data_IF_743347756932
#
_entry.id   IF_743347756932
#
_cell.length_a   1.000
_cell.length_b   1.000
_cell.length_c   1.000
_cell.angle_alpha   90.00
_cell.angle_beta   90.00
_cell.angle_gamma   90.00
#
_symmetry.space_group_name_H-M   'P 1'
#
loop_
_entity.id
_entity.type
_entity.pdbx_description
1 polymer ?
#
# COMPACT_ATOMS: atom_id res chain seq x y z
N UNK A 1 -2.88 -27.75 40.67
CA UNK A 1 -3.65 -25.98 40.74
C UNK A 1 -3.29 -25.65 39.39
N UNK A 2 -2.63 -25.90 38.47
CA UNK A 2 -2.41 -25.66 37.02
C UNK A 2 -3.71 -25.86 36.37
N UNK A 3 -4.14 -27.37 36.79
CA UNK A 3 -5.04 -28.04 35.97
C UNK A 3 -6.64 -27.27 35.69
N UNK A 4 -7.19 -26.61 37.46
CA UNK A 4 -8.31 -26.36 37.71
C UNK A 4 -8.39 -24.80 37.08
N UNK A 5 -7.14 -23.84 37.18
CA UNK A 5 -7.43 -22.58 36.67
C UNK A 5 -7.92 -23.04 34.93
N UNK A 6 -6.87 -23.84 33.82
CA UNK A 6 -7.27 -24.36 32.82
C UNK A 6 -8.98 -25.19 32.41
N UNK A 7 -9.20 -25.80 33.14
CA UNK A 7 -10.54 -25.92 33.45
C UNK A 7 -11.48 -24.66 33.55
N UNK A 8 -11.70 -24.16 34.62
CA UNK A 8 -11.93 -22.89 35.15
C UNK A 8 -12.26 -21.40 33.54
N UNK A 9 -10.96 -22.02 32.88
CA UNK A 9 -11.03 -21.15 31.66
C UNK A 9 -11.77 -21.53 30.57
N UNK A 10 -11.63 -22.98 30.34
CA UNK A 10 -12.22 -23.63 29.31
C UNK A 10 -13.52 -23.38 29.78
N UNK A 11 -14.34 -23.97 31.09
CA UNK A 11 -16.03 -23.55 31.59
C UNK A 11 -16.23 -22.39 31.49
N UNK A 12 -15.63 -21.18 31.32
CA UNK A 12 -15.67 -19.98 31.51
C UNK A 12 -15.91 -19.73 29.58
N UNK A 13 -15.32 -20.21 29.32
CA UNK A 13 -15.17 -19.72 27.43
C UNK A 13 -16.69 -21.01 26.78
N UNK A 14 -16.63 -22.17 27.68
CA UNK A 14 -18.44 -22.57 27.34
C UNK A 14 -18.63 -22.35 27.55
N UNK A 15 -19.35 -21.65 29.42
CA UNK A 15 -20.47 -21.17 29.58
C UNK A 15 -21.04 -19.55 28.95
N UNK A 16 -19.54 -18.78 28.14
CA UNK A 16 -20.27 -17.69 27.33
C UNK A 16 -20.70 -18.33 25.84
N UNK A 17 -20.38 -19.79 25.48
CA UNK A 17 -20.55 -20.44 24.32
C UNK A 17 -22.00 -20.83 24.11
N UNK A 18 -22.69 -20.89 25.56
CA UNK A 18 -23.51 -21.86 25.75
C UNK A 18 -24.24 -20.37 25.84
N UNK A 19 -23.96 -19.10 26.50
CA UNK A 19 -25.22 -18.09 26.63
C UNK A 19 -25.43 -17.63 25.22
N UNK A 20 -24.21 -17.68 23.89
CA UNK A 20 -24.50 -17.59 22.69
C UNK A 20 -25.46 -18.61 22.02
N UNK A 21 -25.74 -19.51 22.87
CA UNK A 21 -26.99 -20.43 22.22
C UNK A 21 -28.60 -20.22 22.52
N UNK A 22 -28.27 -19.35 23.38
CA UNK A 22 -29.84 -19.05 23.59
C UNK A 22 -30.35 -17.86 22.33
N UNK A 23 -29.88 -17.19 21.63
CA UNK A 23 -30.65 -16.52 20.68
C UNK A 23 -30.56 -17.05 19.52
N UNK A 24 -29.58 -17.91 19.22
CA UNK A 24 -28.92 -18.62 17.62
C UNK A 24 -29.88 -19.82 17.31
N UNK A 25 -31.13 -19.74 16.67
CA UNK A 25 -31.74 -20.86 15.90
C UNK A 25 -30.51 -22.02 15.14
N UNK A 26 -29.30 -21.95 14.88
CA UNK A 26 -28.39 -22.39 13.97
C UNK A 26 -26.63 -22.59 14.15
N UNK A 27 -27.19 -23.61 13.83
CA UNK A 27 -25.41 -24.84 13.71
C UNK A 27 -24.24 -24.34 13.60
N UNK A 28 -24.03 -22.75 13.35
CA UNK A 28 -22.81 -22.35 12.55
C UNK A 28 -21.28 -22.22 13.79
N UNK A 29 -21.98 -21.86 15.12
CA UNK A 29 -20.51 -21.84 16.34
C UNK A 29 -19.57 -23.35 16.63
N UNK A 30 -20.74 -24.52 16.59
CA UNK A 30 -20.16 -25.68 16.98
C UNK A 30 -18.73 -26.24 16.11
N UNK A 31 -18.43 -25.55 14.78
CA UNK A 31 -18.09 -25.70 13.96
C UNK A 31 -16.20 -25.40 14.22
N UNK A 32 -16.28 -24.15 14.96
CA UNK A 32 -15.09 -23.52 14.96
C UNK A 32 -14.35 -23.74 16.59
N UNK A 33 -15.27 -24.50 17.33
CA UNK A 33 -14.99 -25.18 18.56
C UNK A 33 -14.34 -26.46 18.36
N UNK A 34 -15.25 -27.24 17.56
CA UNK A 34 -14.20 -28.45 17.15
C UNK A 34 -13.03 -28.01 16.37
N UNK A 35 -12.75 -27.28 15.49
CA UNK A 35 -11.18 -26.72 15.00
C UNK A 35 -10.59 -26.38 16.03
N UNK A 36 -10.55 -25.79 17.06
CA UNK A 36 -9.77 -25.61 17.85
C UNK A 36 -9.91 -26.57 19.10
N UNK A 37 -10.47 -27.45 19.63
CA UNK A 37 -10.21 -28.83 20.15
C UNK A 37 -9.65 -29.79 19.84
N UNK A 38 -9.75 -30.16 18.24
CA UNK A 38 -8.65 -30.97 17.84
C UNK A 38 -7.45 -30.65 17.61
N UNK A 39 -7.25 -29.01 17.62
CA UNK A 39 -5.81 -28.24 17.40
C UNK A 39 -4.81 -28.68 18.93
N UNK A 40 -5.92 -29.14 19.93
CA UNK A 40 -5.28 -28.47 21.38
C UNK A 40 -5.11 -30.26 22.57
N UNK A 41 -5.46 -30.84 22.23
CA UNK A 41 -6.42 -32.01 23.07
C UNK A 41 -5.88 -33.52 22.71
N UNK A 42 -5.20 -34.26 23.27
CA UNK A 42 -4.93 -35.54 22.73
C UNK A 42 -5.85 -35.98 23.10
N UNK A 43 -7.06 -37.09 22.12
CA UNK A 43 -8.19 -37.73 22.11
C UNK A 43 -7.96 -38.84 23.50
N UNK A 44 -9.30 -38.61 24.59
CA UNK A 44 -9.87 -39.17 25.58
C UNK A 44 -10.94 -40.01 25.16
N UNK A 45 -11.18 -40.88 25.86
CA UNK A 45 -12.26 -41.82 25.77
C UNK A 45 -13.64 -40.72 26.15
N UNK A 46 -13.31 -39.67 27.35
CA UNK A 46 -13.96 -38.88 27.79
C UNK A 46 -14.53 -37.60 26.59
N UNK A 47 -13.46 -37.08 25.93
CA UNK A 47 -13.57 -36.60 24.57
C UNK A 47 -14.96 -37.00 23.77
N UNK A 48 -14.11 -38.38 23.40
CA UNK A 48 -15.01 -38.98 22.16
C UNK A 48 -17.07 -39.24 23.02
N UNK A 49 -16.95 -39.41 24.14
CA UNK A 49 -18.81 -38.57 24.90
C UNK A 49 -19.01 -37.64 24.75
N UNK A 50 -18.33 -36.64 24.81
CA UNK A 50 -18.15 -35.48 24.71
C UNK A 50 -19.12 -34.62 23.46
N UNK A 51 -18.31 -35.39 22.36
CA UNK A 51 -18.22 -35.33 21.00
C UNK A 51 -20.17 -36.16 20.42
N UNK A 52 -19.98 -36.72 20.85
CA UNK A 52 -21.53 -38.15 21.23
C UNK A 52 -22.33 -37.27 21.78
N UNK A 53 -22.47 -36.84 22.73
CA UNK A 53 -23.22 -36.53 23.78
C UNK A 53 -23.73 -35.09 22.68
N UNK A 54 -22.59 -34.39 22.17
CA UNK A 54 -23.46 -32.88 21.45
C UNK A 54 -24.04 -33.40 20.34
N UNK A 55 -23.80 -34.28 19.26
CA UNK A 55 -24.53 -35.05 18.32
C UNK A 55 -25.50 -35.61 18.56
N UNK A 56 -25.83 -36.17 19.79
CA UNK A 56 -27.35 -36.57 20.09
C UNK A 56 -28.26 -35.36 20.50
N UNK A 57 -27.68 -34.42 21.28
CA UNK A 57 -28.90 -32.89 21.36
C UNK A 57 -28.57 -32.55 20.26
N UNK A 58 -27.78 -32.39 18.95
CA UNK A 58 -28.06 -31.52 18.26
C UNK A 58 -29.33 -32.59 17.14
N UNK A 59 -29.22 -33.71 17.45
CA UNK A 59 -30.17 -34.64 16.75
C UNK A 59 -31.71 -35.08 16.98
N UNK A 60 -31.82 -34.88 18.60
CA UNK A 60 -32.85 -34.33 19.35
C UNK A 60 -34.56 -33.47 18.59
N UNK A 61 -33.35 -32.64 18.24
CA UNK A 61 -34.54 -31.88 17.30
C UNK A 61 -34.50 -31.43 16.09
N UNK A 62 -34.62 -32.97 15.36
CA UNK A 62 -35.01 -33.26 13.88
C UNK A 62 -36.21 -34.10 14.25
N UNK A 63 -37.19 -34.05 14.24
CA UNK A 63 -38.06 -35.10 14.42
C UNK A 63 -38.26 -35.91 12.73
N UNK A 64 -38.32 -37.23 12.89
CA UNK A 64 -38.44 -38.33 12.15
C UNK A 64 -38.56 -38.54 10.46
N UNK A 65 -36.98 -38.61 10.37
CA UNK A 65 -36.98 -38.70 8.83
C UNK A 65 -35.88 -39.80 8.77
N UNK A 66 -35.41 -40.39 9.88
CA UNK A 66 -34.00 -41.80 9.56
C UNK A 66 -34.32 -42.51 10.96
N UNK A 67 -35.57 -42.82 11.15
CA UNK A 67 -35.52 -44.02 12.29
C UNK A 67 -34.64 -45.08 12.42
N UNK A 68 -34.47 -45.79 10.92
CA UNK A 68 -33.37 -46.54 10.75
C UNK A 68 -32.17 -46.67 11.29
N UNK A 69 -31.58 -45.36 10.62
CA UNK A 69 -30.13 -44.80 10.58
C UNK A 69 -29.72 -44.63 12.34
N UNK A 70 -31.10 -44.20 12.94
CA UNK A 70 -30.87 -44.11 14.37
C UNK A 70 -30.81 -45.09 15.15
N UNK A 71 -31.86 -46.21 14.35
CA UNK A 71 -31.65 -48.09 15.76
C UNK A 71 -30.48 -48.25 15.35
N UNK A 72 -29.91 -48.08 13.80
CA UNK A 72 -28.30 -49.00 13.91
C UNK A 72 -26.93 -48.07 14.40
N UNK A 73 -27.47 -46.79 14.75
CA UNK A 73 -26.35 -46.42 15.16
C UNK A 73 -26.56 -46.42 16.55
N UNK A 74 -27.59 -46.87 17.45
CA UNK A 74 -27.97 -46.96 19.04
C UNK A 74 -27.51 -48.60 18.92
N UNK A 75 -27.92 -49.44 18.53
CA UNK A 75 -26.98 -50.86 18.20
C UNK A 75 -25.47 -50.70 18.46
N UNK A 76 -25.17 -49.88 17.25
CA UNK A 76 -23.74 -49.81 17.43
C UNK A 76 -22.95 -48.95 19.07
N UNK A 77 -23.85 -48.44 19.55
CA UNK A 77 -23.61 -47.69 20.76
C UNK A 77 -23.46 -48.93 21.53
N UNK A 78 -24.61 -49.38 21.82
CA UNK A 78 -25.01 -50.55 22.27
C UNK A 78 -23.85 -51.86 22.08
N UNK A 79 -23.27 -52.04 21.14
CA UNK A 79 -22.00 -53.24 21.13
C UNK A 79 -20.73 -53.00 21.19
N UNK A 80 -20.24 -51.63 21.67
CA UNK A 80 -19.29 -51.12 22.12
C UNK A 80 -18.18 -51.18 20.26
N UNK A 81 -18.55 -51.54 19.50
CA UNK A 81 -18.10 -51.50 18.30
C UNK A 81 -17.48 -49.99 17.67
N UNK A 82 -16.23 -49.82 18.16
CA UNK A 82 -15.14 -48.26 18.38
C UNK A 82 -14.80 -48.07 17.08
N UNK A 83 -14.98 -49.21 16.44
CA UNK A 83 -14.07 -49.07 15.01
C UNK A 83 -15.40 -49.02 13.62
N UNK A 84 -16.77 -49.71 14.16
CA UNK A 84 -17.92 -49.53 13.27
C UNK A 84 -18.31 -48.08 13.10
N UNK A 85 -18.28 -47.40 14.64
CA UNK A 85 -18.84 -46.22 14.72
C UNK A 85 -17.66 -44.72 14.43
N UNK A 86 -16.53 -45.16 14.36
CA UNK A 86 -15.99 -44.34 13.59
C UNK A 86 -15.84 -44.13 12.01
N UNK A 87 -16.06 -45.28 11.66
CA UNK A 87 -15.66 -45.25 9.83
C UNK A 87 -17.28 -44.69 9.73
N UNK A 88 -18.18 -45.31 10.36
CA UNK A 88 -19.66 -44.71 9.83
C UNK A 88 -19.52 -43.12 10.33
N UNK A 89 -19.21 -42.36 11.03
CA UNK A 89 -18.81 -41.17 11.80
C UNK A 89 -17.83 -40.19 10.58
N UNK A 90 -16.89 -41.21 10.47
CA UNK A 90 -16.00 -40.15 9.57
C UNK A 90 -16.77 -40.35 7.67
N UNK A 91 -17.22 -41.91 6.77
CA UNK A 91 -17.99 -41.28 6.21
C UNK A 91 -19.08 -40.57 6.08
N UNK A 92 -19.84 -40.22 6.89
CA UNK A 92 -20.99 -39.00 6.98
C UNK A 92 -20.19 -37.83 7.16
N UNK A 93 -19.37 -37.74 8.18
CA UNK A 93 -18.86 -35.85 8.39
C UNK A 93 -18.34 -35.81 6.95
N UNK A 94 -17.18 -36.26 6.47
CA UNK A 94 -15.99 -35.99 5.36
C UNK A 94 -16.29 -35.42 4.41
N UNK A 95 -17.39 -36.09 3.54
CA UNK A 95 -17.79 -35.81 1.98
C UNK A 95 -18.74 -34.98 2.32
N UNK A 96 -19.75 -34.78 2.91
CA UNK A 96 -20.87 -33.72 3.13
C UNK A 96 -20.38 -32.39 3.78
N UNK A 97 -19.22 -32.49 4.52
CA UNK A 97 -18.55 -31.54 5.65
C UNK A 97 -17.98 -30.87 4.10
N UNK A 98 -16.73 -31.66 3.72
CA UNK A 98 -16.11 -30.89 2.41
C UNK A 98 -16.12 -30.55 1.45
N UNK A 99 -17.48 -30.89 1.28
CA UNK A 99 -18.26 -29.79 -0.04
C UNK A 99 -18.73 -29.04 0.21
N UNK A 100 -19.59 -28.91 1.48
CA UNK A 100 -19.81 -27.57 2.05
C UNK A 100 -18.70 -26.30 2.87
N UNK A 101 -17.88 -26.80 3.09
CA UNK A 101 -16.80 -26.14 3.82
C UNK A 101 -16.12 -25.65 2.77
N UNK A 102 -15.51 -26.84 1.63
CA UNK A 102 -14.58 -25.79 0.26
C UNK A 102 -15.68 -24.57 -0.20
N UNK A 103 -17.00 -24.67 0.11
CA UNK A 103 -18.10 -24.04 -0.43
C UNK A 103 -17.99 -22.37 0.24
N UNK A 104 -18.38 -22.58 1.81
CA UNK A 104 -18.07 -21.56 2.68
C UNK A 104 -16.95 -21.27 2.51
N UNK A 105 -16.13 -21.80 2.97
CA UNK A 105 -14.44 -21.12 2.50
C UNK A 105 -13.95 -20.65 0.83
N UNK A 106 -14.93 -21.04 0.06
CA UNK A 106 -14.75 -20.18 -0.88
C UNK A 106 -15.49 -19.20 -1.63
N UNK A 107 -16.52 -19.07 -0.25
CA UNK A 107 -17.64 -18.23 -0.82
C UNK A 107 -17.01 -16.93 -0.55
N UNK A 108 -16.40 -15.94 -0.93
CA UNK A 108 -16.33 -14.16 -0.79
C UNK A 108 -17.42 -13.58 -0.11
N UNK A 109 -18.27 -13.61 -0.24
CA UNK A 109 -19.39 -13.15 0.48
C UNK A 109 -19.91 -13.33 1.99
N UNK A 110 -19.34 -14.62 2.16
CA UNK A 110 -19.93 -15.22 3.80
C UNK A 110 -18.41 -14.39 4.74
N UNK A 111 -17.18 -14.63 3.81
CA UNK A 111 -16.15 -13.56 4.68
C UNK A 111 -16.44 -12.44 4.74
N UNK A 112 -16.85 -11.21 3.64
CA UNK A 112 -17.08 -10.09 3.56
C UNK A 112 -18.33 -9.84 4.69
N UNK A 113 -19.39 -10.69 4.57
CA UNK A 113 -20.36 -10.23 5.96
C UNK A 113 -19.75 -10.59 7.16
N UNK A 114 -19.02 -11.16 7.28
CA UNK A 114 -18.15 -11.53 8.63
C UNK A 114 -17.82 -10.17 9.65
N UNK A 115 -17.36 -9.45 8.52
CA UNK A 115 -16.41 -8.44 8.53
C UNK A 115 -17.74 -7.13 9.16
N UNK A 116 -18.40 -7.14 8.33
CA UNK A 116 -19.44 -6.24 7.90
C UNK A 116 -20.09 -5.97 9.09
N UNK A 117 -20.96 -7.29 9.84
CA UNK A 117 -21.50 -7.83 10.84
C UNK A 117 -21.06 -7.20 12.20
N UNK A 118 -19.88 -7.19 12.65
CA UNK A 118 -19.05 -6.54 13.49
C UNK A 118 -19.63 -7.96 14.51
N UNK A 119 -19.33 -8.75 14.30
CA UNK A 119 -20.01 -10.30 15.08
C UNK A 119 -18.15 -10.49 15.77
N UNK A 120 -18.07 -11.07 17.39
CA UNK A 120 -17.47 -11.80 17.78
C UNK A 120 -15.76 -11.16 17.25
N UNK A 121 -16.06 -9.75 17.40
CA UNK A 121 -14.24 -9.46 16.59
C UNK A 121 -13.89 -9.84 17.98
N UNK A 122 -12.49 -9.58 18.07
CA UNK A 122 -11.48 -9.62 18.85
C UNK A 122 -9.89 -8.54 18.61
N UNK A 123 -9.87 -7.80 17.63
CA UNK A 123 -9.27 -7.11 17.23
C UNK A 123 -10.22 -5.37 16.79
N UNK A 124 -10.01 -4.69 17.29
CA UNK A 124 -9.85 -3.13 17.02
C UNK A 124 -8.72 -2.57 16.05
N UNK A 125 -8.69 -1.70 15.26
CA UNK A 125 -7.56 -1.32 14.11
C UNK A 125 -8.59 0.21 14.54
N UNK A 126 -7.66 1.08 14.78
CA UNK A 126 -8.16 2.22 14.52
C UNK A 126 -7.03 3.05 13.23
N UNK A 127 -7.66 3.46 12.25
CA UNK A 127 -6.87 4.38 11.19
C UNK A 127 -6.88 5.30 11.12
N UNK A 128 -5.82 6.18 10.26
CA UNK A 128 -5.98 7.77 9.84
C UNK A 128 -5.42 8.59 11.14
N UNK A 129 -5.25 9.58 11.10
CA UNK A 129 -4.71 10.90 12.19
C UNK A 129 -6.25 11.17 13.00
N UNK A 130 -6.11 11.97 14.28
CA UNK A 130 -6.81 11.75 15.36
C UNK A 130 -8.05 12.42 14.88
N UNK A 131 -8.29 13.39 14.09
CA UNK A 131 -9.49 14.32 13.19
C UNK A 131 -10.32 13.68 12.49
N UNK A 132 -9.92 12.40 12.08
CA UNK A 132 -10.33 11.73 10.60
C UNK A 132 -10.60 9.86 11.46
N UNK A 133 -10.00 9.80 12.78
CA UNK A 133 -9.78 8.59 12.84
C UNK A 133 -11.14 7.94 12.88
N UNK A 134 -10.95 6.64 12.37
CA UNK A 134 -12.21 5.45 12.16
C UNK A 134 -11.40 4.12 12.91
N UNK A 135 -12.80 3.34 13.47
CA UNK A 135 -12.08 2.00 14.32
C UNK A 135 -13.16 1.17 13.40
N UNK A 136 -11.81 0.14 13.43
CA UNK A 136 -12.21 -1.25 11.99
C UNK A 136 -12.28 -2.08 12.95
N UNK A 137 -13.61 -3.05 13.34
CA UNK A 137 -13.68 -4.30 14.21
C UNK A 137 -13.47 -5.59 12.99
N UNK A 138 -12.41 -6.41 13.40
CA UNK A 138 -11.53 -7.39 12.97
C UNK A 138 -11.45 -8.73 13.78
N UNK A 139 -11.19 -9.44 12.97
CA UNK A 139 -10.91 -11.08 13.62
C UNK A 139 -9.14 -11.22 13.53
N UNK A 140 -8.43 -11.04 14.71
CA UNK A 140 -7.21 -11.86 14.78
C UNK A 140 -7.36 -12.97 14.14
N UNK A 141 -8.00 -13.82 14.06
CA UNK A 141 -7.09 -15.33 13.28
C UNK A 141 -7.18 -14.90 11.78
N UNK A 142 -8.03 -14.14 10.90
CA UNK A 142 -7.95 -13.42 9.25
C UNK A 142 -7.07 -12.94 9.40
N UNK A 143 -6.37 -11.71 9.79
CA UNK A 143 -5.74 -10.69 10.20
C UNK A 143 -4.10 -11.35 9.74
N UNK A 144 -4.15 -12.90 10.58
CA UNK A 144 -2.62 -13.37 11.28
C UNK A 144 -2.47 -13.99 9.68
N UNK A 145 -3.42 -14.75 9.43
CA UNK A 145 -3.62 -15.59 8.09
C UNK A 145 -3.17 -14.98 6.76
N UNK A 146 -3.62 -13.64 6.68
CA UNK A 146 -3.70 -13.03 5.59
C UNK A 146 -2.36 -11.88 5.18
N UNK A 147 -1.61 -11.61 6.30
CA UNK A 147 -0.94 -10.69 6.35
C UNK A 147 0.19 -10.99 7.31
N UNK A 148 1.43 -10.95 6.99
CA UNK A 148 2.62 -11.13 8.14
C UNK A 148 3.11 -10.45 9.02
N UNK A 149 2.37 -9.18 8.75
CA UNK A 149 2.30 -7.92 9.41
C UNK A 149 1.69 -8.10 10.90
N UNK A 150 0.35 -8.71 10.49
CA UNK A 150 -0.71 -8.88 11.57
C UNK A 150 -0.58 -10.06 12.46
N UNK A 151 0.36 -11.24 11.86
CA UNK A 151 1.19 -11.78 12.25
C UNK A 151 2.42 -11.70 13.31
N UNK A 152 3.30 -11.10 12.48
CA UNK A 152 4.46 -10.30 13.70
C UNK A 152 3.54 -9.83 14.63
N UNK A 153 2.92 -8.47 14.42
CA UNK A 153 2.16 -7.83 15.72
C UNK A 153 1.34 -9.00 16.69
N UNK A 154 1.00 -9.72 16.69
CA UNK A 154 -0.06 -10.96 17.36
C UNK A 154 1.35 -11.59 17.79
N UNK A 155 1.93 -11.94 17.44
CA UNK A 155 3.04 -13.31 17.96
C UNK A 155 3.78 -12.77 19.05
N UNK A 156 4.41 -11.28 18.44
CA UNK A 156 5.34 -10.37 19.22
C UNK A 156 4.65 -9.74 20.46
N UNK A 157 3.50 -9.70 20.52
CA UNK A 157 2.77 -8.48 21.46
C UNK A 157 2.99 -7.43 21.36
N UNK A 158 2.42 -6.73 20.21
CA UNK A 158 2.91 -5.04 19.62
C UNK A 158 1.45 -4.60 19.60
N UNK A 159 0.07 -5.68 19.44
CA UNK A 159 -1.02 -4.69 19.59
C UNK A 159 -1.20 -5.18 21.60
N UNK A 160 -2.26 -3.44 22.05
CA UNK A 160 -2.45 -3.51 22.79
C UNK A 160 -3.53 -4.74 23.06
N UNK A 161 -3.71 -4.97 24.74
CA UNK A 161 -5.39 -6.24 24.53
C UNK A 161 -5.64 -5.38 26.11
N UNK A 162 -6.89 -5.47 25.90
CA UNK A 162 -7.61 -4.36 26.70
C UNK A 162 -9.07 -5.60 26.34
N UNK A 163 -9.19 -6.23 28.02
CA UNK A 163 -10.46 -6.98 27.88
C UNK A 163 -11.03 -8.26 26.70
N UNK A 164 -9.47 -8.73 26.44
CA UNK A 164 -9.45 -9.60 25.59
C UNK A 164 -9.39 -9.12 24.21
N UNK A 165 -9.40 -8.08 23.59
CA UNK A 165 -9.96 -7.73 22.38
C UNK A 165 -8.22 -6.88 22.26
N UNK A 166 -7.88 -6.95 21.01
CA UNK A 166 -6.49 -6.87 20.75
C UNK A 166 -6.68 -5.22 20.37
N UNK A 167 -6.24 -3.83 19.98
CA UNK A 167 -6.24 -2.89 19.67
C UNK A 167 -4.67 -2.21 19.28
N UNK A 168 -5.15 -2.18 18.26
CA UNK A 168 -3.77 -0.91 17.25
C UNK A 168 -4.26 0.40 16.75
N UNK A 169 -3.73 1.04 16.71
CA UNK A 169 -3.46 2.58 15.90
C UNK A 169 -2.36 1.84 14.76
N UNK A 170 -2.86 2.69 13.53
CA UNK A 170 -2.35 2.56 12.07
C UNK A 170 -2.77 3.99 11.42
N UNK A 171 -2.25 4.85 12.03
CA UNK A 171 -2.42 6.37 11.52
C UNK A 171 -1.76 6.77 10.12
N UNK A 172 -1.15 6.22 9.41
CA UNK A 172 -0.67 6.11 8.11
C UNK A 172 -1.54 5.81 6.96
N UNK A 173 -2.65 5.16 7.19
CA UNK A 173 -3.56 4.64 6.41
C UNK A 173 -4.68 5.36 6.56
N UNK A 174 -4.76 5.97 5.37
CA UNK A 174 -6.39 6.90 5.41
C UNK A 174 -7.64 5.89 5.38
N UNK A 175 -8.09 6.31 6.04
CA UNK A 175 -10.15 5.52 6.13
C UNK A 175 -10.24 4.35 4.63
N UNK A 176 -10.07 5.31 3.98
CA UNK A 176 -10.51 5.06 2.26
C UNK A 176 -9.71 3.72 1.68
N UNK A 177 -8.31 4.20 1.97
CA UNK A 177 -7.56 2.69 1.59
C UNK A 177 -7.73 1.74 2.40
N UNK A 178 -8.04 1.55 3.99
CA UNK A 178 -7.83 0.75 4.81
C UNK A 178 -9.03 -0.09 4.18
N UNK A 179 -10.40 0.49 4.24
CA UNK A 179 -11.57 -0.20 3.55
C UNK A 179 -11.34 -1.04 2.68
N UNK A 180 -10.60 -0.86 1.25
CA UNK A 180 -10.39 -1.40 0.34
C UNK A 180 -9.35 -2.82 0.64
N UNK A 181 -8.14 -2.57 1.62
CA UNK A 181 -7.45 -3.49 2.09
C UNK A 181 -8.25 -4.57 3.27
N UNK A 182 -9.18 -3.97 3.87
CA UNK A 182 -9.95 -5.08 5.17
C UNK A 182 -11.07 -5.94 4.29
N UNK A 183 -11.66 -5.16 3.19
CA UNK A 183 -11.89 -5.94 2.06
C UNK A 183 -11.47 -6.80 1.06
N UNK A 184 -10.23 -6.58 0.64
CA UNK A 184 -9.65 -7.75 0.11
C UNK A 184 -9.27 -8.63 1.31
N UNK A 185 -8.71 -8.65 2.49
CA UNK A 185 -8.08 -9.56 3.48
C UNK A 185 -9.38 -10.44 3.71
N UNK A 186 -10.41 -10.05 3.72
CA UNK A 186 -11.51 -10.93 4.01
C UNK A 186 -12.44 -11.69 2.39
N UNK A 187 -12.27 -10.71 1.36
CA UNK A 187 -12.73 -11.09 0.09
C UNK A 187 -12.13 -12.17 -0.71
N UNK A 188 -10.64 -11.79 -0.49
CA UNK A 188 -9.71 -12.08 -1.54
C UNK A 188 -9.65 -11.62 -3.02
N UNK A 189 -10.60 -10.20 -3.32
CA UNK A 189 -10.81 -10.11 -4.12
C UNK A 189 -10.98 -8.01 -4.01
N UNK A 190 -9.83 -7.13 -4.46
CA UNK A 190 -9.90 -6.18 -4.85
C UNK A 190 -10.30 -5.23 -6.39
N UNK A 191 -11.04 -4.24 -5.91
CA UNK A 191 -11.92 -3.55 -7.22
C UNK A 191 -10.93 -2.12 -6.97
N UNK A 192 -10.36 -1.81 -8.10
CA UNK A 192 -9.93 -0.26 -8.24
C UNK A 192 -10.14 0.29 -9.16
N UNK A 193 -11.64 -0.02 -9.70
CA UNK A 193 -11.84 0.76 -10.93
C UNK A 193 -12.59 2.14 -11.24
N UNK A 194 -12.99 2.50 -9.78
CA UNK A 194 -13.34 4.33 -9.83
C UNK A 194 -12.32 4.89 -9.01
N UNK A 195 -11.12 4.28 -8.02
CA UNK A 195 -10.56 4.99 -7.61
C UNK A 195 -9.66 5.92 -7.78
N UNK A 196 -9.47 6.71 -7.09
CA UNK A 196 -8.12 8.34 -7.41
C UNK A 196 -6.97 7.65 -7.42
N UNK A 197 -5.85 8.11 -8.56
CA UNK A 197 -4.55 7.50 -8.63
C UNK A 197 -3.67 7.86 -7.21
N UNK A 198 -4.36 8.79 -6.49
CA UNK A 198 -3.91 9.16 -5.16
C UNK A 198 -3.88 8.04 -4.31
N UNK A 199 -5.21 7.63 -4.61
CA UNK A 199 -5.46 6.59 -3.52
C UNK A 199 -5.17 5.13 -3.66
N UNK A 200 -4.60 5.26 -5.29
CA UNK A 200 -4.30 3.53 -5.79
C UNK A 200 -2.55 3.89 -5.30
N UNK A 201 -1.81 4.77 -5.59
CA UNK A 201 -0.41 4.89 -4.67
C UNK A 201 -0.45 4.66 -3.47
N UNK A 202 -1.36 5.44 -2.61
CA UNK A 202 -1.52 4.84 -0.96
C UNK A 202 -1.94 3.70 -0.47
N UNK A 203 -2.88 2.99 -1.74
CA UNK A 203 -3.10 2.08 -1.10
C UNK A 203 -1.84 0.86 -2.03
N UNK A 204 -0.60 1.04 -2.65
CA UNK A 204 0.28 0.45 -2.89
C UNK A 204 1.04 0.35 -2.08
N UNK A 205 1.76 1.63 -1.11
CA UNK A 205 2.52 2.23 -0.08
C UNK A 205 1.86 1.26 1.42
N UNK A 206 0.61 1.33 1.29
CA UNK A 206 0.25 0.46 2.19
C UNK A 206 -0.75 -0.76 2.51
N UNK A 207 0.17 -1.15 1.41
CA UNK A 207 -0.32 -3.15 0.88
C UNK A 207 0.98 -3.40 1.40
N UNK A 208 2.66 -2.78 0.83
CA UNK A 208 4.03 -2.38 1.63
C UNK A 208 4.01 -2.79 3.32
N UNK A 209 3.58 -1.56 3.35
CA UNK A 209 3.07 -1.73 5.39
C UNK A 209 2.59 -2.71 6.00
N UNK A 210 1.73 -3.28 5.46
CA UNK A 210 0.58 -4.70 5.85
C UNK A 210 0.97 -6.03 5.34
N UNK A 211 2.69 -6.34 4.68
CA UNK A 211 3.08 -6.97 3.88
C UNK A 211 1.99 -7.88 3.21
N UNK A 212 1.24 -6.69 2.51
CA UNK A 212 0.20 -7.38 1.35
C UNK A 212 0.94 -7.46 0.21
N UNK A 213 1.93 -8.87 -0.03
CA UNK A 213 2.86 -8.90 -1.25
C UNK A 213 2.60 -8.85 -2.77
N UNK A 214 1.23 -9.81 -2.41
CA UNK A 214 0.18 -10.66 -3.40
C UNK A 214 -0.23 -9.50 -4.37
N UNK A 215 -0.95 -7.85 -3.70
CA UNK A 215 -0.76 -7.18 -4.63
C UNK A 215 -0.23 -6.09 -5.08
N UNK A 216 0.99 -6.38 -5.33
CA UNK A 216 2.18 -4.92 -5.31
C UNK A 216 2.25 -4.80 -6.95
N UNK A 217 1.98 -6.08 -7.85
CA UNK A 217 2.85 -6.42 -8.81
C UNK A 217 0.93 -5.69 -10.13
N UNK A 218 -0.22 -5.97 -9.27
CA UNK A 218 -1.33 -6.19 -9.78
C UNK A 218 -1.59 -4.43 -9.20
N UNK A 219 -1.51 -4.09 -8.51
CA UNK A 219 -2.12 -2.32 -8.21
C UNK A 219 -0.94 -1.35 -8.72
N UNK A 220 0.77 -1.74 -8.89
CA UNK A 220 1.38 -1.05 -9.59
C UNK A 220 0.89 -0.98 -11.46
N UNK A 221 0.80 -2.45 -12.01
CA UNK A 221 0.13 -2.77 -13.28
C UNK A 221 -0.87 -1.83 -13.52
N UNK A 222 -2.18 -1.63 -12.49
CA UNK A 222 -3.10 -0.72 -12.61
C UNK A 222 -3.00 0.80 -12.87
N UNK A 223 -1.84 1.05 -11.83
CA UNK A 223 -1.38 2.41 -11.92
C UNK A 223 -1.17 3.21 -13.26
N UNK A 224 0.00 1.98 -13.55
CA UNK A 224 0.78 2.25 -15.03
C UNK A 224 -0.34 2.35 -16.24
N UNK A 225 -1.27 1.84 -15.83
CA UNK A 225 -1.94 1.30 -17.35
C UNK A 225 -3.65 2.23 -17.15
N UNK A 226 -4.21 2.77 -16.26
CA UNK A 226 -5.15 3.14 -15.82
C UNK A 226 -4.73 5.09 -15.43
N UNK A 227 -3.52 5.43 -15.05
CA UNK A 227 -3.17 7.08 -14.48
C UNK A 227 -2.12 7.07 -14.74
N UNK A 228 -1.60 6.65 -16.15
CA UNK A 228 -0.51 7.73 -17.01
C UNK A 228 -0.70 9.19 -16.66
N UNK A 229 -1.58 9.54 -16.91
CA UNK A 229 -1.45 11.30 -17.18
C UNK A 229 -1.65 11.63 -15.85
N UNK A 230 -1.94 11.20 -14.56
CA UNK A 230 -1.77 11.53 -13.14
C UNK A 230 -0.18 11.38 -12.74
N UNK A 231 0.48 9.86 -13.07
CA UNK A 231 1.62 9.88 -12.81
C UNK A 231 2.75 10.52 -13.42
N UNK A 232 2.56 11.21 -15.34
CA UNK A 232 3.26 12.11 -15.69
C UNK A 232 3.15 13.57 -14.77
N UNK A 233 2.18 13.64 -14.15
CA UNK A 233 1.79 15.12 -13.49
C UNK A 233 2.84 15.26 -11.74
N UNK A 234 3.04 13.82 -11.50
CA UNK A 234 3.45 13.39 -9.99
C UNK A 234 4.65 12.83 -10.16
N UNK A 235 5.09 12.77 -11.55
CA UNK A 235 6.92 11.83 -11.83
C UNK A 235 7.70 11.91 -10.76
N UNK A 236 7.76 12.92 -9.81
CA UNK A 236 8.81 12.99 -8.69
C UNK A 236 8.48 12.10 -7.44
N UNK A 237 6.73 12.28 -7.47
CA UNK A 237 6.68 11.73 -5.73
C UNK A 237 6.52 9.90 -6.47
N UNK A 238 6.14 9.43 -7.90
CA UNK A 238 6.09 8.44 -8.33
C UNK A 238 7.87 7.86 -8.54
N UNK A 239 8.92 8.45 -8.69
CA UNK A 239 10.04 8.15 -8.68
C UNK A 239 10.49 7.83 -6.99
N UNK A 240 10.34 8.80 -5.84
CA UNK A 240 10.76 8.85 -4.58
C UNK A 240 9.67 7.60 -3.82
N UNK A 241 8.55 7.17 -4.37
CA UNK A 241 7.62 6.15 -3.72
C UNK A 241 8.90 4.64 -4.30
N UNK A 242 8.43 5.15 -5.92
CA UNK A 242 9.23 3.53 -6.08
C UNK A 242 10.85 3.20 -6.21
N UNK A 243 11.09 4.11 -6.16
CA UNK A 243 13.07 3.55 -5.36
C UNK A 243 13.08 3.57 -3.80
N UNK A 244 12.10 3.97 -2.84
CA UNK A 244 11.80 3.64 -1.67
C UNK A 244 12.31 2.35 -1.36
N UNK A 245 10.95 1.50 -2.27
CA UNK A 245 10.50 0.12 -2.01
C UNK A 245 11.45 -0.63 -2.90
N UNK A 246 12.23 -1.96 -2.93
CA UNK A 246 12.73 -2.69 -3.55
C UNK A 246 11.38 -3.26 -4.66
N UNK A 247 10.54 -4.09 -3.69
CA UNK A 247 9.77 -4.62 -4.38
C UNK A 247 8.73 -3.76 -5.91
N UNK A 248 9.07 -2.50 -5.91
CA UNK A 248 8.25 -1.72 -7.07
C UNK A 248 8.66 -1.54 -8.20
N UNK A 249 9.40 -2.66 -8.39
CA UNK A 249 10.15 -3.13 -9.65
C UNK A 249 9.95 -2.55 -10.89
N UNK A 250 8.20 -2.87 -10.87
CA UNK A 250 7.56 -2.50 -12.25
C UNK A 250 7.18 -0.32 -12.28
N UNK A 251 6.76 0.13 -11.64
CA UNK A 251 6.89 1.02 -11.45
C UNK A 251 8.46 2.17 -11.27
N UNK A 252 9.36 1.09 -10.79
CA UNK A 252 11.12 1.75 -11.38
C UNK A 252 11.34 1.87 -12.46
N UNK A 253 11.00 0.37 -13.25
CA UNK A 253 11.22 0.35 -14.42
C UNK A 253 11.00 1.12 -15.54
N UNK A 254 9.19 1.85 -15.07
CA UNK A 254 8.32 2.46 -15.60
C UNK A 254 8.82 3.73 -15.89
N UNK A 255 8.74 4.46 -14.52
CA UNK A 255 9.56 5.65 -14.41
C UNK A 255 11.13 5.62 -15.06
N UNK A 256 11.89 4.85 -15.03
CA UNK A 256 13.42 5.48 -15.48
C UNK A 256 13.06 4.67 -17.17
N UNK A 257 12.45 3.99 -17.97
CA UNK A 257 12.31 4.18 -19.21
C UNK A 257 11.85 5.58 -19.62
N UNK A 258 10.64 5.90 -18.81
CA UNK A 258 9.86 7.37 -19.63
C UNK A 258 10.99 8.28 -18.77
N UNK A 259 11.76 8.10 -18.18
CA UNK A 259 12.68 9.82 -18.04
C UNK A 259 14.07 9.64 -19.10
N UNK A 260 14.20 8.55 -19.50
CA UNK A 260 15.04 8.12 -20.67
C UNK A 260 14.43 8.64 -21.99
N UNK A 261 13.10 7.99 -22.23
CA UNK A 261 12.48 8.32 -23.62
C UNK A 261 12.12 9.72 -23.55
N UNK A 262 11.55 10.14 -22.12
CA UNK A 262 10.86 11.75 -22.42
C UNK A 262 11.38 12.64 -21.35
N UNK A 263 12.59 12.78 -21.15
CA UNK A 263 12.84 13.95 -19.66
C UNK A 263 12.25 15.03 -19.46
N UNK A 264 11.81 15.95 -21.04
CA UNK A 264 10.64 16.37 -20.99
C UNK A 264 9.45 16.45 -19.35
N UNK A 265 8.65 15.04 -19.23
CA UNK A 265 7.54 15.19 -18.66
C UNK A 265 8.65 15.10 -17.25
N UNK A 266 9.41 15.18 -16.76
CA UNK A 266 9.87 15.15 -15.27
C UNK A 266 9.91 17.01 -15.20
N UNK A 267 10.35 17.88 -16.20
CA UNK A 267 9.94 19.38 -15.94
C UNK A 267 8.95 19.71 -15.90
N UNK A 268 8.02 19.06 -16.97
CA UNK A 268 6.52 19.41 -17.06
C UNK A 268 5.82 18.93 -15.68
N UNK A 269 6.30 17.94 -15.05
CA UNK A 269 5.63 17.54 -13.55
C UNK A 269 4.97 18.89 -13.10
N UNK A 270 4.26 18.64 -12.08
CA UNK A 270 3.50 19.84 -11.36
C UNK A 270 4.45 19.67 -10.13
N UNK A 271 4.67 18.79 -10.12
CA UNK A 271 5.89 18.38 -8.42
C UNK A 271 7.05 18.67 -8.85
N UNK A 272 7.42 18.87 -9.96
CA UNK A 272 9.00 19.32 -10.04
C UNK A 272 9.75 20.36 -8.96
N UNK A 273 8.95 20.94 -8.71
CA UNK A 273 9.63 21.99 -7.56
C UNK A 273 9.70 21.02 -6.44
N UNK A 274 9.41 19.96 -6.22
CA UNK A 274 9.45 19.30 -4.89
C UNK A 274 11.04 18.46 -4.92
N UNK A 275 11.59 18.45 -5.92
CA UNK A 275 12.79 17.86 -6.55
C UNK A 275 13.83 18.45 -4.96
N UNK A 276 14.53 17.42 -4.39
CA UNK A 276 15.82 17.86 -3.65
C UNK A 276 16.52 18.76 -4.79
N UNK A 277 17.56 19.62 -3.88
CA UNK A 277 18.78 20.01 -4.16
C UNK A 277 19.87 19.68 -4.99
N UNK A 278 20.06 18.03 -4.41
CA UNK A 278 20.94 17.40 -4.81
C UNK A 278 20.87 16.24 -5.93
N UNK A 279 19.29 15.84 -6.02
CA UNK A 279 18.15 15.51 -7.47
C UNK A 279 18.61 16.29 -8.65
N UNK A 280 18.33 17.49 -8.25
CA UNK A 280 18.44 18.83 -9.56
C UNK A 280 19.64 19.24 -9.60
N UNK A 281 20.90 18.98 -8.79
CA UNK A 281 22.50 18.92 -9.42
C UNK A 281 22.62 18.08 -10.28
N UNK A 282 21.93 16.61 -10.08
CA UNK A 282 22.51 15.27 -10.58
C UNK A 282 22.07 15.29 -12.19
N UNK A 283 20.57 16.19 -12.14
CA UNK A 283 19.86 16.24 -13.44
C UNK A 283 20.70 17.36 -14.42
N UNK A 284 21.03 18.25 -13.56
CA UNK A 284 21.89 19.25 -14.22
C UNK A 284 23.04 19.01 -14.80
N UNK A 285 23.63 18.15 -14.24
CA UNK A 285 25.61 17.32 -14.73
C UNK A 285 25.22 16.92 -15.78
N UNK A 286 24.15 16.34 -15.82
CA UNK A 286 23.93 14.89 -17.37
C UNK A 286 23.95 15.17 -18.70
N UNK A 287 25.11 15.11 -19.46
CA UNK A 287 25.05 15.57 -20.40
C UNK A 287 24.78 14.40 -21.58
N UNK A 288 23.72 13.71 -21.25
CA UNK A 288 23.01 13.44 -22.61
C UNK A 288 21.58 13.55 -21.86
N UNK A 289 21.10 14.77 -20.74
CA UNK A 289 19.66 15.34 -20.66
C UNK A 289 19.58 15.84 -21.88
N UNK A 290 18.08 15.61 -22.49
CA UNK A 290 17.84 16.05 -24.14
C UNK A 290 16.81 17.27 -23.55
N UNK A 291 17.01 18.37 -23.08
CA UNK A 291 16.40 19.75 -22.86
C UNK A 291 17.43 20.75 -23.55
N UNK A 292 16.63 21.64 -24.01
CA UNK A 292 17.30 22.85 -24.72
C UNK A 292 17.60 23.66 -23.40
N UNK A 293 19.02 24.64 -23.38
CA UNK A 293 19.58 25.01 -22.49
C UNK A 293 18.95 26.29 -21.74
N UNK A 294 17.80 26.70 -22.89
CA UNK A 294 17.14 27.44 -22.30
C UNK A 294 15.84 27.73 -21.76
N UNK A 295 15.71 26.26 -21.94
CA UNK A 295 14.24 25.51 -21.49
C UNK A 295 14.63 25.29 -20.03
N UNK A 296 15.61 24.34 -20.02
CA UNK A 296 16.49 23.90 -19.05
C UNK A 296 16.41 24.90 -17.53
N UNK A 297 16.80 26.37 -18.21
CA UNK A 297 16.84 27.81 -17.01
C UNK A 297 15.71 27.95 -16.68
N UNK A 298 14.64 28.26 -17.35
CA UNK A 298 13.26 28.26 -17.22
C UNK A 298 12.73 27.62 -16.08
N UNK A 299 13.03 26.29 -16.05
CA UNK A 299 13.26 25.32 -15.21
C UNK A 299 13.75 25.18 -13.55
N UNK A 300 15.06 25.72 -14.22
CA UNK A 300 15.88 26.17 -12.79
C UNK A 300 15.02 26.99 -11.90
N UNK A 301 14.79 28.27 -13.08
CA UNK A 301 14.22 29.67 -11.61
C UNK A 301 13.11 29.37 -11.39
N UNK A 302 11.84 28.43 -12.29
CA UNK A 302 10.68 28.07 -11.67
C UNK A 302 11.21 27.28 -10.34
N UNK A 303 11.94 25.98 -10.00
CA UNK A 303 12.33 25.52 -8.85
C UNK A 303 13.00 26.49 -7.81
N UNK A 304 13.57 27.79 -8.15
CA UNK A 304 14.58 28.37 -7.66
C UNK A 304 13.58 29.49 -6.88
N UNK A 305 12.38 29.66 -7.56
CA UNK A 305 11.41 30.57 -6.99
C UNK A 305 10.70 29.62 -6.12
N UNK A 306 10.33 28.78 -5.85
CA UNK A 306 9.37 27.44 -5.72
C UNK A 306 9.79 27.27 -4.01
N UNK A 307 11.22 27.33 -3.74
CA UNK A 307 12.15 26.69 -2.65
C UNK A 307 11.81 28.08 -1.79
N UNK A 308 11.30 29.15 -2.47
CA UNK A 308 12.19 30.69 -1.78
C UNK A 308 10.09 31.61 -1.48
N UNK A 309 9.48 30.67 -1.36
CA UNK A 309 8.33 31.05 -1.36
C UNK A 309 7.39 32.34 -1.20
N UNK A 310 8.56 33.27 -0.50
CA UNK A 310 8.44 34.38 -0.21
C UNK A 310 8.89 35.71 -1.19
N UNK A 311 9.24 35.04 -2.31
CA UNK A 311 9.71 35.92 -3.70
C UNK A 311 8.57 36.55 -4.10
N UNK A 312 8.59 37.65 -4.49
CA UNK A 312 7.36 38.29 -5.66
C UNK A 312 7.43 37.27 -6.52
N UNK A 313 6.51 37.12 -7.15
CA UNK A 313 6.24 36.39 -8.75
C UNK A 313 6.70 37.09 -9.81
N UNK A 314 6.51 38.20 -9.57
CA UNK A 314 7.00 39.46 -10.64
C UNK A 314 8.14 39.79 -10.39
N UNK A 315 9.29 39.61 -11.41
CA UNK A 315 10.45 40.17 -11.37
C UNK A 315 10.73 42.18 -10.87
N UNK A 316 9.90 42.68 -11.51
CA UNK A 316 9.54 43.87 -11.88
C UNK A 316 10.10 44.27 -10.15
N UNK A 317 8.97 43.68 -9.41
CA UNK A 317 8.83 43.77 -7.69
C UNK A 317 10.20 43.48 -7.12
N UNK A 318 11.25 43.15 -7.69
CA UNK A 318 12.58 42.23 -6.94
C UNK A 318 12.91 43.59 -6.41
N UNK A 319 14.07 43.19 -5.34
CA UNK A 319 14.52 44.12 -3.99
C UNK A 319 16.30 43.25 -4.82
N UNK A 320 17.10 43.75 -4.56
CA UNK A 320 18.19 43.22 -4.38
C UNK A 320 18.69 42.26 -3.61
N UNK A 321 17.92 42.45 -2.69
CA UNK A 321 17.58 40.93 -1.35
C UNK A 321 16.88 39.48 -1.88
N UNK A 322 16.03 40.26 -2.88
CA UNK A 322 15.41 38.95 -3.67
C UNK A 322 16.39 38.15 -4.74
N UNK A 323 16.77 38.52 -4.98
CA UNK A 323 18.02 38.44 -6.29
C UNK A 323 19.09 37.70 -5.13
N UNK A 324 19.65 38.16 -3.71
CA UNK A 324 20.15 37.44 -3.06
C UNK A 324 19.66 36.23 -2.71
N UNK A 325 18.68 36.17 -2.06
CA UNK A 325 17.85 35.00 -2.23
C UNK A 325 17.96 33.99 -2.51
N UNK A 326 17.42 34.10 -4.40
CA UNK A 326 17.55 33.32 -5.24
C UNK A 326 19.12 32.39 -5.76
N UNK A 327 20.09 33.93 -5.81
CA UNK A 327 21.09 32.97 -5.78
C UNK A 327 22.13 32.27 -4.92
N UNK A 328 21.98 32.15 -3.64
CA UNK A 328 21.94 31.42 -3.01
C UNK A 328 21.43 30.01 -3.15
N UNK A 329 20.37 30.03 -3.82
CA UNK A 329 19.67 28.53 -3.50
C UNK A 329 20.43 28.18 -5.07
N UNK A 330 20.63 28.94 -5.71
CA UNK A 330 21.34 28.21 -7.57
C UNK A 330 22.70 28.37 -7.37
N UNK A 331 23.64 28.93 -6.18
CA UNK A 331 24.72 29.01 -6.57
C UNK A 331 25.50 27.55 -7.09
N UNK A 332 25.48 26.44 -6.69
CA UNK A 332 26.03 25.51 -6.92
C UNK A 332 25.34 24.67 -8.47
N UNK A 333 24.17 25.54 -8.78
CA UNK A 333 23.34 24.81 -10.12
C UNK A 333 23.91 25.81 -11.75
N UNK A 334 23.97 27.49 -11.22
CA UNK A 334 24.43 28.03 -12.39
C UNK A 334 26.12 27.64 -12.98
N UNK A 335 26.90 27.18 -11.86
CA UNK A 335 27.91 27.00 -12.95
C UNK A 335 27.79 25.60 -13.65
N UNK A 336 26.31 24.97 -13.76
CA UNK A 336 25.84 23.44 -14.78
C UNK A 336 25.29 23.63 -15.71
N UNK A 337 25.22 25.51 -16.32
CA UNK A 337 24.15 26.12 -16.85
C UNK A 337 25.60 25.87 -18.30
N UNK A 338 25.27 25.87 -19.67
CA UNK A 338 25.57 25.80 -20.99
C UNK A 338 25.38 27.69 -21.19
N UNK A 339 25.52 28.34 -20.80
CA UNK A 339 24.91 29.93 -21.14
C UNK A 339 25.16 30.45 -22.70
N UNK A 340 26.49 29.69 -23.24
CA UNK A 340 26.89 29.67 -24.36
C UNK A 340 25.61 29.12 -25.57
N UNK A 341 25.25 28.14 -25.02
CA UNK A 341 24.13 27.38 -25.68
C UNK A 341 22.75 28.03 -25.98
N UNK A 342 22.95 29.14 -25.25
CA UNK A 342 21.59 29.77 -25.26
C UNK A 342 21.34 31.21 -26.75
N UNK A 343 20.26 31.57 -26.89
CA UNK A 343 20.23 31.93 -27.99
C UNK A 343 20.40 33.37 -27.79
N UNK A 344 20.69 34.46 -28.70
CA UNK A 344 21.04 35.65 -28.26
C UNK A 344 19.44 36.30 -27.81
N UNK A 345 18.58 36.02 -28.10
CA UNK A 345 17.29 36.22 -28.19
C UNK A 345 16.69 35.82 -26.51
N UNK A 346 16.84 34.63 -26.31
CA UNK A 346 16.58 33.50 -24.99
C UNK A 346 17.92 34.55 -24.08
N UNK A 347 18.85 35.05 -24.04
CA UNK A 347 19.66 35.95 -23.57
C UNK A 347 19.03 36.94 -22.70
N UNK A 348 18.60 37.81 -23.31
CA UNK A 348 18.37 38.67 -23.32
C UNK A 348 16.50 39.22 -22.56
N UNK A 349 15.96 37.75 -23.09
CA UNK A 349 14.54 37.98 -22.31
C UNK A 349 14.58 36.96 -21.30
N UNK A 350 15.11 35.65 -21.14
CA UNK A 350 15.35 35.06 -20.21
C UNK A 350 16.59 35.27 -19.12
N UNK A 351 17.61 35.34 -19.53
CA UNK A 351 18.69 35.61 -18.75
C UNK A 351 19.37 36.97 -17.90
N UNK A 352 18.95 38.09 -18.80
CA UNK A 352 19.50 39.66 -18.57
C UNK A 352 18.58 40.00 -17.53
N UNK A 353 17.34 39.54 -17.20
CA UNK A 353 16.66 39.83 -15.85
C UNK A 353 16.52 39.40 -14.91
N UNK A 354 17.52 37.90 -14.57
CA UNK A 354 18.06 38.02 -13.83
C UNK A 354 19.36 37.80 -13.40
N UNK A 355 20.01 38.95 -14.61
CA UNK A 355 21.37 38.98 -13.94
C UNK A 355 22.17 39.52 -12.61
N UNK A 356 21.54 40.50 -11.81
CA UNK A 356 21.91 40.24 -10.20
C UNK A 356 22.23 38.92 -9.83
N UNK A 357 21.83 37.58 -10.25
CA UNK A 357 22.02 36.01 -9.41
C UNK A 357 23.15 35.76 -10.18
N UNK A 358 24.23 36.49 -10.98
CA UNK A 358 25.15 35.91 -11.84
C UNK A 358 26.62 36.59 -11.16
N UNK A 359 27.94 36.38 -11.30
CA UNK A 359 28.99 36.82 -11.23
C UNK A 359 29.34 38.02 -12.23
N UNK A 360 29.36 38.78 -11.57
CA UNK A 360 29.63 40.11 -12.63
C UNK A 360 30.92 39.52 -13.91
N UNK A 361 31.66 39.28 -13.45
CA UNK A 361 32.45 38.46 -14.43
C UNK A 361 32.17 37.63 -15.47
N UNK A 362 30.93 37.01 -15.28
CA UNK A 362 30.26 35.95 -15.82
C UNK A 362 29.18 37.07 -16.86
N UNK A 363 28.59 37.76 -16.11
CA UNK A 363 27.51 38.53 -16.66
C UNK A 363 28.19 39.47 -17.72
N UNK A 364 29.79 40.05 -17.68
CA UNK A 364 30.13 40.68 -18.78
C UNK A 364 30.42 40.01 -20.05
N UNK A 365 31.17 38.54 -19.62
CA UNK A 365 31.26 37.45 -20.83
C UNK A 365 30.75 37.09 -21.52
N UNK A 366 29.36 36.94 -21.11
CA UNK A 366 27.97 36.44 -21.89
C UNK A 366 27.82 37.56 -22.96
N UNK A 367 27.91 38.94 -21.99
CA UNK A 367 27.35 40.18 -22.58
C UNK A 367 28.20 40.22 -23.96
N UNK A 368 29.19 40.62 -23.77
CA UNK A 368 30.78 39.93 -25.02
C UNK A 368 30.39 38.86 -26.18
N UNK A 369 29.73 38.22 -25.60
CA UNK A 369 29.58 36.94 -26.47
C UNK A 369 28.34 36.95 -27.58
N UNK A 370 27.33 37.73 -26.61
CA UNK A 370 26.11 38.20 -27.93
C UNK A 370 26.57 39.54 -28.51
N UNK A 371 27.48 40.16 -28.16
CA UNK A 371 27.43 41.74 -29.02
C UNK A 371 29.09 41.63 -29.71
N UNK A 372 29.45 41.17 -29.26
CA UNK A 372 30.95 40.66 -30.48
C UNK A 372 31.54 39.82 -31.39
N UNK A 373 31.34 40.03 -32.44
CA UNK A 373 31.56 38.95 -33.42
C UNK A 373 33.21 38.21 -33.08
N UNK A 374 32.99 37.01 -32.79
CA UNK A 374 34.21 35.81 -32.41
C UNK A 374 34.96 36.49 -31.09
N UNK A 375 33.93 36.38 -30.47
CA UNK A 375 34.45 36.66 -29.02
C UNK A 375 34.62 35.39 -28.29
N UNK A 376 35.96 34.90 -27.95
CA UNK A 376 35.99 33.41 -26.78
C UNK A 376 35.27 33.44 -25.37
N UNK A 377 34.34 32.46 -25.32
CA UNK A 377 33.93 32.56 -23.79
C UNK A 377 35.07 32.06 -22.89
N UNK A 378 34.96 32.97 -21.75
CA UNK A 378 36.36 32.46 -20.72
C UNK A 378 35.57 31.89 -19.58
N UNK A 379 34.04 31.68 -19.29
CA UNK A 379 33.65 30.88 -18.16
C UNK A 379 33.59 29.46 -18.95
N UNK A 380 33.14 28.24 -18.27
CA UNK A 380 32.45 27.33 -17.83
C UNK A 380 32.30 26.50 -19.42
N UNK A 381 33.10 26.14 -20.06
CA UNK A 381 33.52 25.48 -21.28
C UNK A 381 32.58 23.59 -21.11
N UNK A 382 31.49 23.67 -20.78
CA UNK A 382 30.77 22.59 -20.52
C UNK A 382 30.66 21.90 -22.06
N UNK A 383 30.60 20.58 -22.23
CA UNK A 383 30.24 19.89 -23.83
C UNK A 383 28.51 20.63 -23.83
N UNK A 384 28.43 20.47 -25.09
CA UNK A 384 26.83 20.76 -25.11
C UNK A 384 25.93 19.64 -25.15
N UNK A 385 25.17 19.90 -24.61
CA UNK A 385 23.99 18.66 -24.27
C UNK A 385 23.50 17.87 -25.41
N UNK A 386 24.17 16.33 -25.38
CA UNK A 386 23.53 15.34 -26.58
C UNK A 386 22.22 15.54 -26.55
N UNK A 387 21.57 16.47 -27.90
CA UNK A 387 20.18 16.71 -28.27
C UNK A 387 19.64 15.69 -29.24
N UNK A 388 19.64 14.35 -28.94
CA UNK A 388 19.42 13.33 -29.52
C UNK A 388 18.03 13.75 -30.14
N UNK A 389 17.80 14.34 -31.46
CA UNK A 389 15.81 14.50 -31.23
C UNK A 389 15.49 13.22 -32.39
N UNK A 390 16.26 11.51 -32.38
CA UNK A 390 16.19 10.66 -32.99
C UNK A 390 15.55 9.71 -32.48
N UNK A 391 14.40 9.98 -31.77
CA UNK A 391 13.34 8.78 -30.65
C UNK A 391 11.94 9.41 -31.86
N UNK A 392 11.92 9.61 -32.80
CA UNK A 392 10.85 9.73 -33.45
C UNK A 392 10.75 8.25 -34.87
N UNK A 393 11.66 7.31 -34.24
CA UNK A 393 12.24 6.22 -35.29
C UNK A 393 12.07 4.99 -34.00
N UNK A 394 10.99 4.39 -33.38
CA UNK A 394 11.00 3.34 -32.97
C UNK A 394 9.65 3.16 -32.87
N UNK A 395 8.85 2.97 -34.52
CA UNK A 395 7.72 2.56 -35.00
C UNK A 395 6.94 1.80 -34.46
N UNK A 396 5.81 1.84 -34.82
CA UNK A 396 4.00 0.91 -34.28
C UNK A 396 4.30 -0.14 -33.40
#
# INVERSE_FOLDING_TARGET
MLSLMKIYSIYNQISFILHLYKDFREYNFFSLIIYRLENQIKPSPQYMLLIALIFLLAKKKRKQRNKKRIMDFASLVGSCDVGGLHNACYNLSYHKIRVKWAWIIRNEAIRVYFFESKRNYDFIISVDKENNKREFYAHSVILEVRSSYFEHVLSHGLARKENNIFIMDIPDISVDVFKILIRYIYGGTIDLGHEEAVNIVNLLVACEKLKLEELYDYVQDYLIKHHQSWIFQNFVLIRQISFKYSDFAKLQNYWATTACEQPKILFSANDFTSLDKEALLSICKDENLCVKENELWDHIIRWGKAQNSELPEEINNWTANDFNILKKSLEDIIPLIRFYEISSDDFCYKIMPYSAILSNELFQDLTKFHLVSNWKPKFNSLVSRKVNWNLSSVTM
#
